data_IF_772872634726
#
_entry.id   IF_772872634726
#
_cell.length_a   1.000
_cell.length_b   1.000
_cell.length_c   1.000
_cell.angle_alpha   90.00
_cell.angle_beta   90.00
_cell.angle_gamma   90.00
#
_symmetry.space_group_name_H-M   'P 1'
#
loop_
_entity.id
_entity.type
_entity.pdbx_description
1 polymer ?
#
# COMPACT_ATOMS: atom_id res chain seq x y z
N UNK A 1 -9.16 38.22 -16.38
CA UNK A 1 -8.52 36.79 -16.19
C UNK A 1 -9.48 36.03 -17.01
N UNK A 2 -8.22 35.02 -17.60
CA UNK A 2 -9.06 34.03 -18.67
C UNK A 2 -8.96 32.69 -17.45
N UNK A 3 -9.84 32.05 -17.27
CA UNK A 3 -10.09 30.49 -17.05
C UNK A 3 -9.12 29.65 -16.75
N UNK A 4 -8.25 29.70 -17.92
CA UNK A 4 -7.20 28.30 -18.36
C UNK A 4 -6.05 28.77 -17.01
N UNK A 5 -5.59 29.76 -16.04
CA UNK A 5 -4.77 30.52 -16.08
C UNK A 5 -4.63 30.07 -14.44
N UNK A 6 -3.54 28.69 -14.00
CA UNK A 6 -3.37 28.12 -12.81
C UNK A 6 -2.30 29.42 -11.59
N UNK A 7 -2.01 30.11 -12.44
CA UNK A 7 -0.71 30.85 -11.95
C UNK A 7 -1.36 31.93 -11.52
N UNK A 8 -1.53 32.30 -9.99
CA UNK A 8 -1.60 33.62 -9.25
C UNK A 8 -0.43 34.11 -9.26
N UNK A 9 -0.14 34.82 -9.70
CA UNK A 9 1.54 35.91 -9.57
C UNK A 9 1.39 36.78 -8.89
N UNK A 10 1.98 36.45 -7.32
CA UNK A 10 2.05 37.07 -6.44
C UNK A 10 2.85 39.02 -6.46
N UNK A 11 2.36 39.83 -6.09
CA UNK A 11 3.03 40.83 -6.52
C UNK A 11 4.35 41.28 -5.31
N UNK A 12 4.40 40.50 -4.43
CA UNK A 12 5.42 39.92 -3.21
C UNK A 12 6.30 38.92 -2.77
N UNK A 13 6.15 38.05 -4.41
CA UNK A 13 6.92 36.49 -4.15
C UNK A 13 7.59 36.05 -3.22
N UNK A 14 8.24 36.99 -3.11
CA UNK A 14 9.99 37.23 -2.52
C UNK A 14 9.42 37.54 -0.84
N UNK A 15 9.03 38.11 -0.27
CA UNK A 15 8.39 38.43 1.07
C UNK A 15 8.23 37.26 1.54
N UNK A 16 7.02 37.09 0.45
CA UNK A 16 6.06 35.57 1.24
C UNK A 16 6.81 34.85 1.33
N UNK A 17 7.63 34.03 0.41
CA UNK A 17 8.70 32.98 0.24
C UNK A 17 9.65 33.19 1.66
N UNK A 18 10.02 34.48 2.14
CA UNK A 18 10.96 34.50 3.16
C UNK A 18 9.98 34.33 4.44
N UNK A 19 8.63 35.35 4.94
CA UNK A 19 7.79 34.66 5.48
C UNK A 19 7.55 33.25 6.12
N UNK A 20 6.87 32.56 4.77
CA UNK A 20 6.83 31.51 4.93
C UNK A 20 8.10 30.50 5.16
N UNK A 21 9.51 30.68 5.03
CA UNK A 21 10.37 30.27 5.46
C UNK A 21 10.69 30.29 7.24
N UNK A 22 10.92 31.31 7.36
CA UNK A 22 11.10 31.85 9.12
C UNK A 22 9.55 31.13 9.42
N UNK A 23 8.31 31.64 9.23
CA UNK A 23 7.37 30.58 10.31
C UNK A 23 7.95 29.33 10.14
N UNK A 24 8.02 28.25 9.14
CA UNK A 24 7.91 27.19 9.17
C UNK A 24 9.45 26.04 9.88
N UNK A 25 10.61 27.29 9.97
CA UNK A 25 12.02 27.15 10.59
C UNK A 25 11.55 27.14 11.44
N UNK A 26 11.03 28.00 12.06
CA UNK A 26 10.41 28.31 13.63
C UNK A 26 9.64 27.50 14.03
N UNK A 27 8.40 26.95 13.64
CA UNK A 27 7.70 26.24 14.01
C UNK A 27 8.02 24.38 14.32
N UNK A 28 8.92 23.87 13.08
CA UNK A 28 9.93 22.80 13.10
C UNK A 28 10.80 22.95 14.47
N UNK A 29 11.74 24.15 14.47
CA UNK A 29 12.76 24.07 15.06
C UNK A 29 12.08 24.52 16.85
N UNK A 30 10.58 24.85 17.04
CA UNK A 30 9.74 24.51 18.66
C UNK A 30 9.38 23.01 18.51
N UNK A 31 8.66 22.60 17.48
CA UNK A 31 7.65 21.43 17.74
C UNK A 31 8.76 19.75 17.37
N UNK A 32 10.23 20.06 17.02
CA UNK A 32 10.88 19.28 17.07
C UNK A 32 12.34 19.45 18.06
N UNK A 33 11.78 18.43 19.07
CA UNK A 33 12.99 18.86 20.18
C UNK A 33 14.59 17.90 19.26
N UNK A 34 14.58 18.79 18.33
CA UNK A 34 15.97 18.28 17.92
C UNK A 34 17.53 18.15 18.97
N UNK A 35 17.84 17.51 19.46
CA UNK A 35 19.06 17.39 20.18
C UNK A 35 20.03 18.44 20.04
N UNK A 36 19.93 19.38 20.60
CA UNK A 36 21.45 20.34 20.62
C UNK A 36 22.61 19.69 20.30
N UNK A 37 23.32 20.06 19.16
CA UNK A 37 24.71 18.78 18.77
C UNK A 37 25.76 19.59 19.79
N UNK A 38 25.52 18.98 20.79
CA UNK A 38 26.78 19.48 21.77
C UNK A 38 27.17 18.51 22.89
N UNK A 39 26.63 17.23 22.79
CA UNK A 39 26.80 15.62 23.06
C UNK A 39 27.70 14.72 22.82
N UNK A 40 28.43 14.44 22.22
CA UNK A 40 29.29 13.87 21.33
C UNK A 40 28.36 12.40 21.69
N UNK A 41 27.96 11.87 20.34
CA UNK A 41 27.03 10.58 20.31
C UNK A 41 28.25 9.96 19.55
N UNK A 42 29.14 8.61 20.09
CA UNK A 42 30.28 7.75 18.92
C UNK A 42 29.38 6.77 18.57
N UNK A 43 29.38 6.89 17.28
CA UNK A 43 28.72 5.99 16.43
C UNK A 43 29.77 5.06 15.83
N UNK A 44 30.10 3.74 16.95
CA UNK A 44 31.14 2.80 16.54
C UNK A 44 30.07 1.92 15.21
N UNK A 45 30.82 2.05 13.50
CA UNK A 45 30.66 0.77 13.06
C UNK A 45 31.87 0.18 12.45
N UNK A 46 31.89 -1.33 12.07
CA UNK A 46 33.20 -2.13 12.16
C UNK A 46 33.93 -1.09 10.67
N UNK A 47 35.07 -1.00 10.62
CA UNK A 47 35.82 -0.69 9.76
C UNK A 47 35.53 1.45 9.37
N UNK A 48 36.61 1.49 10.23
CA UNK A 48 36.82 3.22 9.86
C UNK A 48 35.97 4.31 10.95
N UNK A 49 36.67 4.70 11.74
CA UNK A 49 36.21 5.85 12.69
C UNK A 49 36.54 7.05 12.07
N UNK A 50 35.06 7.54 11.57
CA UNK A 50 34.31 8.74 11.09
C UNK A 50 34.49 9.73 12.31
N UNK A 51 34.40 11.02 12.57
CA UNK A 51 33.57 12.33 13.21
C UNK A 51 32.12 12.66 12.35
N UNK A 52 31.59 12.66 13.26
CA UNK A 52 30.03 13.01 12.57
C UNK A 52 30.35 14.49 11.68
N UNK A 53 31.33 15.13 12.36
CA UNK A 53 31.99 16.15 11.46
C UNK A 53 32.15 16.43 10.13
N UNK A 54 33.13 15.15 10.06
CA UNK A 54 33.44 14.78 9.06
C UNK A 54 32.71 14.09 7.68
N UNK A 55 31.24 13.42 8.23
CA UNK A 55 30.56 12.70 7.46
C UNK A 55 29.73 13.95 6.86
N UNK A 56 29.31 15.22 7.93
CA UNK A 56 28.68 16.25 7.24
C UNK A 56 29.53 16.95 5.95
N UNK A 57 30.80 16.81 6.26
CA UNK A 57 31.71 17.56 5.40
C UNK A 57 31.30 16.80 4.04
N UNK A 58 32.03 15.67 3.65
CA UNK A 58 31.43 14.90 2.86
C UNK A 58 30.24 14.90 2.21
N UNK A 59 28.88 15.05 3.08
CA UNK A 59 27.91 15.09 2.40
C UNK A 59 27.83 16.43 1.84
N UNK A 60 28.15 17.59 2.35
CA UNK A 60 28.33 18.63 1.60
C UNK A 60 29.38 18.88 -0.09
N UNK A 61 30.67 17.79 0.10
CA UNK A 61 30.58 17.63 -1.18
C UNK A 61 30.16 16.79 -2.12
N UNK A 62 28.90 16.07 -2.05
CA UNK A 62 28.27 15.45 -2.78
C UNK A 62 26.77 15.86 -3.52
N UNK A 63 26.62 16.97 -2.72
CA UNK A 63 25.23 17.63 -2.80
C UNK A 63 26.05 19.09 -4.10
N UNK A 64 25.18 18.47 -5.10
CA UNK A 64 25.16 19.77 -6.69
C UNK A 64 24.68 21.15 -6.01
N UNK A 65 25.50 22.00 -5.95
CA UNK A 65 25.39 23.43 -5.26
C UNK A 65 26.72 24.33 -5.40
N UNK A 66 26.80 24.93 -6.65
CA UNK A 66 28.14 25.92 -6.52
C UNK A 66 29.59 25.21 -7.05
N UNK A 67 30.08 24.80 -8.05
CA UNK A 67 31.22 25.17 -8.55
C UNK A 67 30.54 24.57 -10.31
N UNK A 68 31.91 25.99 -11.23
CA UNK A 68 31.13 25.79 -12.77
C UNK A 68 32.13 24.81 -13.97
N UNK A 69 31.86 24.38 -14.44
CA UNK A 69 32.37 23.53 -15.91
C UNK A 69 33.34 22.33 -15.85
N UNK A 70 32.74 21.62 -16.72
CA UNK A 70 33.29 20.22 -17.25
C UNK A 70 32.45 19.37 -16.40
N UNK A 71 31.86 18.04 -17.21
CA UNK A 71 32.09 17.54 -18.72
C UNK A 71 31.40 16.71 -18.94
N UNK A 72 30.71 16.12 -20.54
CA UNK A 72 29.41 15.04 -20.52
C UNK A 72 29.40 13.92 -20.29
N UNK A 73 30.51 13.62 -19.45
CA UNK A 73 30.83 11.99 -19.60
C UNK A 73 30.03 11.50 -18.63
N UNK A 74 29.75 11.83 -17.47
CA UNK A 74 28.82 10.53 -16.70
C UNK A 74 27.73 9.89 -17.13
N UNK A 75 26.73 10.58 -18.15
CA UNK A 75 25.34 9.87 -18.99
C UNK A 75 25.63 9.03 -19.66
N UNK A 76 26.87 8.97 -20.41
CA UNK A 76 26.92 7.80 -21.13
C UNK A 76 27.11 6.62 -21.03
N UNK A 77 27.61 6.31 -19.66
CA UNK A 77 27.97 5.40 -18.93
C UNK A 77 26.65 4.71 -18.10
N UNK A 78 25.41 4.98 -18.15
CA UNK A 78 24.37 4.61 -17.66
C UNK A 78 23.68 4.19 -18.15
N UNK A 79 23.55 4.33 -19.76
CA UNK A 79 22.88 3.53 -21.02
C UNK A 79 23.52 3.03 -21.80
N UNK A 80 24.55 2.47 -21.88
CA UNK A 80 25.11 1.13 -22.27
C UNK A 80 24.36 -0.09 -22.41
N UNK A 81 23.22 -0.39 -23.39
CA UNK A 81 22.66 -1.68 -23.10
C UNK A 81 23.52 -2.77 -23.38
N UNK A 82 23.55 -3.70 -22.86
CA UNK A 82 23.92 -5.14 -23.26
C UNK A 82 23.16 -6.08 -23.40
N UNK A 83 23.32 -6.65 -24.40
CA UNK A 83 22.29 -7.18 -25.73
C UNK A 83 23.56 -8.48 -25.94
N UNK A 84 23.13 -9.90 -26.79
CA UNK A 84 23.28 -11.33 -25.21
C UNK A 84 24.42 -11.75 -26.54
N UNK A 85 24.71 -13.02 -25.41
CA UNK A 85 25.71 -13.76 -26.31
C UNK A 85 27.26 -13.48 -25.94
N UNK A 86 27.37 -14.35 -24.69
CA UNK A 86 28.78 -14.67 -24.65
C UNK A 86 29.19 -15.51 -23.45
N UNK A 87 29.35 -17.30 -24.54
CA UNK A 87 29.37 -18.34 -23.33
C UNK A 87 31.12 -18.08 -22.90
N UNK A 88 30.80 -18.13 -21.20
CA UNK A 88 32.31 -18.35 -20.49
C UNK A 88 31.72 -19.95 -19.70
N UNK A 89 32.59 -20.35 -19.54
CA UNK A 89 32.73 -21.53 -18.53
C UNK A 89 33.20 -22.20 -17.51
N UNK A 90 32.68 -21.47 -16.31
CA UNK A 90 32.89 -21.93 -15.31
C UNK A 90 32.63 -22.51 -14.24
N UNK A 91 33.92 -23.32 -13.78
CA UNK A 91 33.35 -24.76 -12.93
C UNK A 91 32.66 -24.84 -11.79
N UNK A 92 31.84 -25.32 -11.43
CA UNK A 92 31.23 -25.63 -10.58
C UNK A 92 32.09 -26.56 -9.15
N UNK A 93 32.15 -26.13 -8.07
CA UNK A 93 32.74 -26.98 -7.06
C UNK A 93 31.39 -27.61 -6.88
N UNK A 94 31.94 -28.48 -6.77
CA UNK A 94 31.62 -30.08 -6.03
C UNK A 94 31.32 -29.96 -4.61
N UNK A 95 30.06 -29.81 -3.65
CA UNK A 95 30.46 -30.32 -2.24
C UNK A 95 28.39 -30.58 -2.13
N UNK A 96 28.32 -31.83 -2.65
CA UNK A 96 26.96 -32.21 -2.06
C UNK A 96 27.10 -33.55 -1.55
N UNK A 97 27.05 -33.32 0.13
CA UNK A 97 27.09 -34.34 0.97
C UNK A 97 26.73 -33.47 2.72
N UNK A 98 25.59 -34.30 2.64
CA UNK A 98 25.13 -34.62 4.07
C UNK A 98 24.94 -33.18 5.29
N UNK A 99 23.36 -33.23 4.94
CA UNK A 99 22.61 -32.45 6.20
C UNK A 99 21.26 -32.97 6.01
N UNK A 100 21.06 -33.78 7.02
CA UNK A 100 19.41 -34.17 7.56
C UNK A 100 19.05 -33.27 8.15
N UNK A 101 17.53 -32.86 8.30
CA UNK A 101 16.63 -32.24 8.85
C UNK A 101 15.96 -30.92 8.48
N UNK A 102 15.59 -30.72 7.91
CA UNK A 102 14.41 -28.94 8.14
C UNK A 102 12.98 -29.57 7.65
N UNK A 103 12.55 -29.27 9.22
CA UNK A 103 11.29 -29.10 9.99
C UNK A 103 11.47 -28.06 11.11
N UNK A 104 11.62 -26.84 10.72
CA UNK A 104 11.81 -25.53 11.46
C UNK A 104 10.52 -25.05 11.45
N UNK A 105 9.44 -25.60 12.10
CA UNK A 105 8.92 -24.96 12.52
C UNK A 105 9.07 -23.53 13.23
N UNK A 106 9.64 -22.45 12.30
CA UNK A 106 9.54 -21.03 13.24
C UNK A 106 8.47 -20.74 14.49
N UNK A 107 8.05 -21.50 15.35
CA UNK A 107 7.15 -20.79 16.36
C UNK A 107 7.99 -20.09 17.42
N UNK A 108 7.47 -18.61 16.98
CA UNK A 108 8.30 -17.14 17.82
C UNK A 108 7.22 -17.74 19.18
N UNK A 109 7.73 -18.23 20.19
CA UNK A 109 7.03 -18.13 21.61
C UNK A 109 7.40 -16.94 22.00
N UNK A 110 6.60 -15.89 21.44
CA UNK A 110 6.11 -14.77 22.50
C UNK A 110 5.52 -15.15 24.08
N UNK A 111 5.90 -15.34 24.89
CA UNK A 111 6.05 -15.35 25.99
C UNK A 111 4.00 -15.17 26.34
N UNK A 112 3.32 -15.86 26.75
CA UNK A 112 1.81 -15.63 27.06
C UNK A 112 1.85 -14.34 28.14
N UNK A 113 1.37 -13.35 27.52
CA UNK A 113 0.97 -12.05 28.37
C UNK A 113 -0.99 -12.62 28.77
N UNK A 114 -0.69 -13.09 29.97
CA UNK A 114 -1.88 -13.53 30.60
C UNK A 114 -2.67 -12.13 30.84
N UNK A 115 -3.53 -11.93 29.84
CA UNK A 115 -4.17 -10.75 30.29
C UNK A 115 -5.90 -11.69 30.62
N UNK A 116 -6.47 -11.22 31.54
CA UNK A 116 -7.80 -11.37 32.18
C UNK A 116 -8.53 -11.99 31.53
N UNK A 117 -9.57 -13.00 30.84
CA UNK A 117 -10.08 -13.41 30.09
C UNK A 117 -11.66 -12.86 30.13
N UNK A 118 -11.73 -11.74 29.31
CA UNK A 118 -13.28 -11.46 28.97
C UNK A 118 -13.36 -12.51 27.89
N UNK A 119 -14.83 -12.96 28.38
CA UNK A 119 -15.47 -14.11 27.40
C UNK A 119 -15.80 -13.65 26.03
N UNK A 120 -15.81 -12.49 25.47
CA UNK A 120 -15.58 -12.49 24.42
C UNK A 120 -14.02 -12.00 23.74
N UNK A 121 -13.10 -11.73 24.08
CA UNK A 121 -11.68 -10.97 23.65
C UNK A 121 -11.02 -12.60 22.79
N UNK A 122 -11.18 -12.24 21.56
CA UNK A 122 -10.13 -13.21 20.89
C UNK A 122 -8.39 -12.62 20.61
N UNK A 123 -7.84 -13.86 21.20
CA UNK A 123 -6.75 -13.41 21.10
C UNK A 123 -5.61 -14.01 19.65
N UNK A 124 -4.83 -13.20 19.37
CA UNK A 124 -3.78 -13.46 18.01
C UNK A 124 -2.71 -14.27 18.70
N UNK A 125 -2.58 -15.47 17.81
CA UNK A 125 -1.61 -16.39 18.09
C UNK A 125 -0.35 -16.28 17.38
N UNK A 126 -0.72 -15.83 15.98
CA UNK A 126 0.15 -15.44 14.84
C UNK A 126 0.00 -15.95 13.52
N UNK A 127 1.06 -15.55 12.88
CA UNK A 127 0.61 -15.60 11.12
C UNK A 127 0.85 -17.12 10.61
N UNK A 128 0.31 -17.49 9.55
CA UNK A 128 0.84 -19.03 9.09
C UNK A 128 0.99 -19.12 7.59
N UNK A 129 2.00 -19.04 7.37
CA UNK A 129 2.81 -19.21 5.59
C UNK A 129 2.71 -17.40 4.89
N UNK A 130 2.38 -16.67 5.97
CA UNK A 130 2.30 -15.19 5.21
C UNK A 130 0.77 -15.36 4.85
N UNK A 131 -0.02 -16.17 5.02
CA UNK A 131 -1.54 -15.77 4.53
C UNK A 131 -2.37 -16.14 5.58
N UNK A 132 -2.41 -16.80 6.79
CA UNK A 132 -3.44 -17.13 7.42
C UNK A 132 -3.52 -16.78 8.65
N UNK A 133 -3.96 -15.36 9.52
CA UNK A 133 -3.95 -15.14 10.57
C UNK A 133 -4.88 -16.42 11.48
N UNK A 134 -4.45 -16.91 12.27
CA UNK A 134 -4.87 -17.31 13.80
C UNK A 134 -4.94 -16.73 14.65
N UNK A 135 -6.28 -17.13 15.21
CA UNK A 135 -6.63 -16.36 16.55
C UNK A 135 -7.39 -17.59 17.32
N UNK A 136 -7.39 -17.21 18.42
CA UNK A 136 -8.43 -17.92 19.68
C UNK A 136 -9.58 -17.06 19.99
N UNK A 137 -10.79 -17.68 20.06
CA UNK A 137 -11.97 -16.90 20.61
C UNK A 137 -12.41 -17.95 21.68
N UNK A 138 -12.63 -17.53 22.63
CA UNK A 138 -12.98 -18.91 23.65
C UNK A 138 -12.36 -19.91 23.66
N UNK A 139 -12.94 -21.28 22.79
CA UNK A 139 -12.91 -22.45 22.77
C UNK A 139 -12.57 -23.16 21.42
N UNK A 140 -12.43 -21.52 20.47
CA UNK A 140 -12.23 -22.11 19.14
C UNK A 140 -11.46 -21.52 18.17
N UNK A 141 -10.69 -22.36 17.25
CA UNK A 141 -9.75 -21.54 16.81
C UNK A 141 -10.17 -21.33 15.34
N UNK A 142 -9.88 -19.87 15.12
CA UNK A 142 -9.97 -19.15 14.37
C UNK A 142 -9.06 -18.87 13.28
N UNK A 143 -8.83 -19.48 11.79
CA UNK A 143 -8.34 -19.22 10.51
C UNK A 143 -8.91 -18.71 9.73
N UNK A 144 -8.61 -16.88 9.81
CA UNK A 144 -8.65 -16.02 8.60
C UNK A 144 -7.61 -15.72 7.44
N UNK A 145 -8.16 -15.82 6.36
CA UNK A 145 -7.15 -15.59 5.49
C UNK A 145 -7.30 -14.30 5.04
N UNK A 146 -5.59 -13.73 5.58
CA UNK A 146 -5.50 -12.29 5.36
C UNK A 146 -5.70 -11.32 4.45
N UNK A 147 -5.47 -12.15 3.15
CA UNK A 147 -6.12 -11.30 1.64
C UNK A 147 -7.55 -11.09 1.83
N UNK A 148 -8.07 -12.34 1.86
CA UNK A 148 -9.49 -11.97 1.33
C UNK A 148 -10.41 -11.18 2.46
N UNK A 149 -10.17 -11.03 3.52
CA UNK A 149 -10.08 -10.57 4.90
C UNK A 149 -9.92 -8.97 4.79
N UNK A 150 -9.12 -8.77 4.71
CA UNK A 150 -8.87 -6.78 3.89
C UNK A 150 -9.52 -6.58 2.74
N UNK A 151 -9.77 -7.73 1.87
CA UNK A 151 -10.56 -7.35 0.49
C UNK A 151 -12.31 -6.90 1.41
N UNK A 152 -12.38 -7.44 2.39
CA UNK A 152 -13.87 -7.48 2.18
C UNK A 152 -13.71 -6.39 3.02
N UNK A 153 -12.98 -6.14 3.91
CA UNK A 153 -12.96 -5.03 4.69
C UNK A 153 -13.01 -3.36 3.71
N UNK A 154 -12.04 -3.67 3.12
CA UNK A 154 -12.31 -2.83 2.19
C UNK A 154 -12.97 -2.26 1.07
N UNK A 155 -13.72 -3.66 1.02
CA UNK A 155 -15.35 -2.92 0.29
C UNK A 155 -15.70 -2.77 1.01
N UNK A 156 -16.95 -3.42 2.29
CA UNK A 156 -17.17 -2.36 2.96
C UNK A 156 -17.50 -0.61 3.44
N UNK A 157 -16.02 -0.49 3.65
CA UNK A 157 -15.63 0.67 3.79
C UNK A 157 -15.54 1.43 2.67
N UNK A 158 -15.47 1.12 1.65
CA UNK A 158 -15.64 1.34 0.01
C UNK A 158 -17.30 1.81 -0.36
N UNK A 159 -17.86 0.89 0.04
CA UNK A 159 -19.65 1.21 0.08
C UNK A 159 -19.92 2.41 0.60
N UNK A 160 -19.48 2.39 2.08
CA UNK A 160 -20.08 3.16 2.82
C UNK A 160 -19.31 4.77 2.06
N UNK A 161 -18.18 4.69 1.95
CA UNK A 161 -17.58 5.79 1.44
C UNK A 161 -18.44 6.40 -0.01
N UNK A 162 -18.87 5.93 -1.20
CA UNK A 162 -19.37 5.72 -2.37
C UNK A 162 -20.76 6.61 -2.02
N UNK A 163 -21.17 5.77 -1.20
CA UNK A 163 -23.07 6.11 -0.59
C UNK A 163 -23.04 7.97 0.12
N UNK A 164 -21.68 7.42 1.16
CA UNK A 164 -21.67 9.39 1.76
C UNK A 164 -21.57 10.46 1.04
N UNK A 165 -20.54 9.95 -0.53
CA UNK A 165 -19.90 11.09 -1.31
C UNK A 165 -18.63 11.33 -0.87
N UNK A 166 -18.21 11.19 0.46
CA UNK A 166 -16.90 11.61 0.92
C UNK A 166 -15.58 11.16 0.58
N UNK A 167 -15.72 10.56 -0.07
CA UNK A 167 -14.23 9.46 -1.08
C UNK A 167 -13.13 11.12 -0.91
N UNK A 168 -11.46 10.48 0.12
CA UNK A 168 -10.63 11.18 -0.01
C UNK A 168 -10.11 10.73 -1.46
N UNK A 169 -9.96 11.71 -2.44
CA UNK A 169 -8.86 11.73 -3.59
C UNK A 169 -7.44 12.12 -3.46
N UNK A 170 -6.66 11.66 -3.63
CA UNK A 170 -5.10 12.14 -4.15
C UNK A 170 -5.30 12.79 -5.48
N UNK A 171 -5.12 13.98 -5.85
CA UNK A 171 -4.63 14.75 -6.65
C UNK A 171 -3.44 14.26 -7.90
N UNK A 172 -3.35 14.02 -9.22
CA UNK A 172 -2.40 13.53 -10.02
C UNK A 172 -1.87 14.74 -9.85
N UNK A 173 -0.22 15.10 -10.18
CA UNK A 173 0.53 16.15 -10.46
C UNK A 173 0.14 16.92 -11.92
N UNK A 174 -0.22 15.65 -12.76
CA UNK A 174 -0.36 16.18 -14.42
C UNK A 174 -1.65 15.14 -14.54
N UNK A 175 -2.59 16.08 -14.96
CA UNK A 175 -4.13 15.08 -15.43
C UNK A 175 -3.38 14.18 -16.49
N UNK A 176 -4.35 13.21 -16.41
CA UNK A 176 -4.00 12.06 -17.98
C UNK A 176 -4.70 12.02 -18.35
N UNK A 177 -4.93 12.22 -19.98
CA UNK A 177 -5.77 11.60 -21.06
C UNK A 177 -5.90 10.79 -21.24
N UNK A 178 -7.19 9.50 -20.87
CA UNK A 178 -6.76 8.31 -21.33
C UNK A 178 -8.04 8.36 -22.49
N UNK A 179 -7.84 7.59 -23.40
CA UNK A 179 -8.51 7.20 -24.70
C UNK A 179 -9.07 5.93 -25.02
N UNK A 180 -10.67 6.58 -25.17
CA UNK A 180 -11.09 4.73 -24.90
C UNK A 180 -12.06 4.37 -26.54
N UNK A 181 -11.99 3.29 -26.53
CA UNK A 181 -13.06 3.45 -27.35
C UNK A 181 -14.44 3.40 -27.18
N UNK A 182 -15.68 3.82 -28.41
CA UNK A 182 -16.83 4.46 -28.30
C UNK A 182 -17.47 3.44 -27.15
N UNK A 183 -17.40 2.23 -26.99
CA UNK A 183 -17.73 1.13 -25.98
C UNK A 183 -17.75 1.70 -24.69
N UNK A 184 -16.21 1.59 -24.28
CA UNK A 184 -15.50 2.15 -23.19
C UNK A 184 -16.05 3.16 -22.63
N UNK A 185 -16.38 4.07 -23.63
CA UNK A 185 -16.57 5.27 -23.19
C UNK A 185 -17.83 5.59 -22.19
N UNK A 186 -18.80 5.20 -23.27
CA UNK A 186 -20.52 4.50 -22.94
C UNK A 186 -20.52 4.12 -21.44
N UNK A 187 -19.86 2.91 -21.36
CA UNK A 187 -19.67 2.36 -20.03
C UNK A 187 -19.04 3.58 -18.70
N UNK A 188 -17.81 4.06 -19.27
CA UNK A 188 -17.32 5.37 -18.09
C UNK A 188 -18.41 6.15 -18.09
N UNK A 189 -19.13 6.64 -18.68
CA UNK A 189 -20.42 7.70 -18.24
C UNK A 189 -21.24 7.48 -17.91
N UNK A 190 -21.83 6.56 -17.70
CA UNK A 190 -22.35 5.65 -16.93
C UNK A 190 -22.08 5.46 -15.51
N UNK A 191 -20.97 5.14 -14.91
CA UNK A 191 -20.38 4.92 -14.02
C UNK A 191 -19.91 5.93 -13.23
N UNK A 192 -19.52 7.19 -14.22
CA UNK A 192 -18.68 8.25 -13.90
C UNK A 192 -19.02 9.28 -12.35
N UNK A 193 -20.47 8.76 -12.02
CA UNK A 193 -20.53 9.92 -10.96
C UNK A 193 -20.60 8.51 -9.69
N UNK A 194 -20.59 7.66 -9.67
CA UNK A 194 -19.91 6.39 -8.53
C UNK A 194 -18.35 6.65 -8.56
N UNK A 195 -17.94 6.81 -9.57
CA UNK A 195 -16.51 6.57 -9.37
C UNK A 195 -16.06 8.00 -8.96
N UNK A 196 -16.61 9.35 -9.34
CA UNK A 196 -16.41 10.46 -8.39
C UNK A 196 -16.66 10.02 -7.22
N UNK A 197 -17.51 9.71 -6.66
CA UNK A 197 -18.53 9.26 -5.30
C UNK A 197 -16.98 8.52 -4.87
N UNK A 198 -16.47 7.45 -5.47
CA UNK A 198 -15.44 6.92 -4.89
C UNK A 198 -14.11 7.34 -5.37
N UNK A 199 -13.95 8.68 -5.45
CA UNK A 199 -13.01 9.55 -5.16
C UNK A 199 -11.94 9.34 -6.55
N UNK A 200 -12.29 8.90 -7.36
CA UNK A 200 -11.71 9.01 -8.69
C UNK A 200 -12.45 10.39 -9.86
N UNK A 201 -11.39 11.54 -9.79
CA UNK A 201 -12.10 12.26 -10.72
C UNK A 201 -11.67 12.32 -11.89
N UNK A 202 -12.30 12.63 -12.58
CA UNK A 202 -12.35 12.30 -14.23
C UNK A 202 -13.46 13.12 -14.77
N UNK A 203 -12.96 14.27 -16.29
CA UNK A 203 -13.97 13.90 -16.84
C UNK A 203 -13.98 13.84 -18.16
N UNK A 204 -15.03 13.91 -19.53
CA UNK A 204 -14.92 13.99 -20.77
C UNK A 204 -13.92 14.97 -21.39
N UNK A 205 -12.95 14.65 -22.33
CA UNK A 205 -12.51 15.32 -22.67
C UNK A 205 -12.30 15.42 -24.48
N UNK A 206 -13.56 15.47 -25.03
CA UNK A 206 -13.48 14.97 -26.41
C UNK A 206 -14.28 14.27 -26.86
N UNK A 207 -14.55 13.21 -28.02
CA UNK A 207 -15.80 12.32 -28.14
C UNK A 207 -15.15 10.95 -27.09
N UNK A 208 -14.04 11.01 -27.26
CA UNK A 208 -13.88 9.31 -26.60
C UNK A 208 -12.48 9.11 -25.77
N UNK A 209 -12.08 10.47 -25.33
CA UNK A 209 -11.03 10.67 -24.32
C UNK A 209 -11.64 11.05 -23.34
N UNK A 210 -11.07 10.74 -21.73
CA UNK A 210 -11.13 10.99 -20.25
C UNK A 210 -10.15 11.78 -20.16
N UNK A 211 -9.87 12.63 -19.21
CA UNK A 211 -9.13 13.54 -18.83
C UNK A 211 -9.75 12.90 -16.92
N UNK A 212 -8.14 11.96 -16.27
CA UNK A 212 -8.02 11.55 -15.21
C UNK A 212 -7.19 12.36 -14.42
N UNK A 213 -7.91 13.21 -12.92
CA UNK A 213 -6.94 14.63 -12.78
C UNK A 213 -6.49 13.97 -11.08
N UNK A 214 -7.55 12.92 -10.46
CA UNK A 214 -7.30 12.73 -9.14
C UNK A 214 -8.10 11.33 -8.82
N UNK A 215 -6.98 10.09 -8.31
CA UNK A 215 -7.71 9.00 -7.60
C UNK A 215 -7.76 8.58 -6.12
N UNK A 216 -8.76 7.79 -5.52
CA UNK A 216 -8.92 7.29 -4.60
C UNK A 216 -7.07 7.35 -4.01
N UNK A 217 -7.19 7.58 -2.55
CA UNK A 217 -6.28 7.67 -2.12
C UNK A 217 -5.50 6.25 -1.02
N UNK A 218 -6.25 5.09 -1.41
CA UNK A 218 -6.17 4.06 -1.48
C UNK A 218 -5.34 2.78 -2.83
N UNK A 219 -5.30 3.72 -3.37
CA UNK A 219 -4.90 3.30 -5.00
C UNK A 219 -3.48 3.94 -5.51
N UNK A 220 -3.02 4.89 -4.40
CA UNK A 220 -1.63 5.72 -4.87
C UNK A 220 -0.06 5.04 -4.99
N UNK A 221 -0.01 3.92 -4.92
CA UNK A 221 1.08 2.88 -4.84
C UNK A 221 0.66 2.47 -6.15
N UNK A 222 0.16 2.31 -7.42
CA UNK A 222 -0.30 1.79 -8.67
C UNK A 222 -0.25 3.02 -10.13
N UNK A 223 -0.39 2.59 -11.01
CA UNK A 223 -0.30 3.04 -12.23
C UNK A 223 -1.84 3.79 -11.84
N UNK A 224 -2.12 5.11 -12.37
CA UNK A 224 -3.25 5.45 -12.18
C UNK A 224 -4.34 5.15 -13.33
N UNK A 225 -3.31 5.44 -14.27
CA UNK A 225 -4.21 5.37 -16.27
C UNK A 225 -5.02 3.85 -15.83
N UNK A 226 -3.72 2.56 -15.36
CA UNK A 226 -3.63 1.18 -15.20
C UNK A 226 -5.09 1.21 -14.79
N UNK A 227 -4.97 1.41 -13.09
CA UNK A 227 -6.06 1.22 -12.50
C UNK A 227 -7.64 1.81 -12.78
N UNK A 228 -7.46 2.90 -13.33
CA UNK A 228 -9.17 3.28 -14.22
C UNK A 228 -9.66 2.25 -15.57
N UNK A 229 -8.35 2.09 -16.04
CA UNK A 229 -8.77 1.18 -17.46
C UNK A 229 -9.39 -0.15 -16.81
N UNK A 230 -8.39 -0.36 -15.72
CA UNK A 230 -9.09 -1.69 -15.03
C UNK A 230 -10.04 -1.90 -13.86
N UNK A 231 -10.82 -0.87 -13.71
CA UNK A 231 -11.96 -0.56 -13.19
C UNK A 231 -13.28 -0.61 -14.25
N UNK A 232 -12.71 0.09 -15.50
CA UNK A 232 -13.97 0.18 -16.28
C UNK A 232 -13.92 -1.56 -16.71
N UNK A 233 -12.73 -1.95 -17.33
CA UNK A 233 -12.79 -3.61 -17.50
C UNK A 233 -13.58 -4.39 -16.30
N UNK A 234 -13.57 -4.31 -15.20
CA UNK A 234 -14.31 -4.79 -13.86
C UNK A 234 -15.85 -4.54 -14.32
N UNK A 235 -16.11 -3.48 -14.84
CA UNK A 235 -17.35 -2.86 -14.66
C UNK A 235 -18.38 -3.12 -16.09
N UNK A 236 -17.12 -3.31 -17.02
CA UNK A 236 -17.66 -4.29 -18.30
C UNK A 236 -17.83 -5.48 -18.10
N UNK A 237 -17.72 -6.59 -17.14
CA UNK A 237 -17.64 -7.56 -16.68
C UNK A 237 -18.92 -7.83 -15.85
N UNK A 238 -18.49 -7.50 -14.82
CA UNK A 238 -19.79 -7.59 -13.58
C UNK A 238 -21.53 -7.00 -14.03
N UNK A 239 -20.95 -5.70 -14.20
CA UNK A 239 -22.13 -4.68 -13.92
C UNK A 239 -23.37 -5.74 -15.27
N UNK A 240 -22.10 -6.24 -16.98
CA UNK A 240 -23.18 -6.59 -18.15
C UNK A 240 -23.84 -8.06 -17.36
N UNK A 241 -23.41 -8.78 -16.52
CA UNK A 241 -23.43 -9.65 -15.46
C UNK A 241 -24.90 -9.57 -14.69
N UNK A 242 -25.42 -8.28 -14.37
CA UNK A 242 -26.21 -8.06 -13.71
C UNK A 242 -26.31 -7.50 -12.16
N UNK A 243 -25.10 -7.47 -11.48
CA UNK A 243 -23.99 -6.76 -10.69
C UNK A 243 -24.68 -4.96 -10.39
N UNK A 244 -25.23 -4.45 -9.27
CA UNK A 244 -25.31 -3.08 -8.81
C UNK A 244 -23.78 -2.41 -9.30
N UNK A 245 -23.75 -1.51 -10.08
CA UNK A 245 -22.95 -0.35 -10.90
C UNK A 245 -21.64 -0.14 -9.39
N UNK A 246 -22.41 0.04 -8.16
CA UNK A 246 -22.16 0.37 -7.16
C UNK A 246 -20.98 -0.42 -6.08
N UNK A 247 -21.43 -1.87 -6.38
CA UNK A 247 -20.79 -2.56 -5.88
C UNK A 247 -19.76 -3.31 -6.23
N UNK A 248 -20.06 -3.38 -7.75
CA UNK A 248 -18.70 -3.25 -8.79
C UNK A 248 -17.50 -2.61 -8.62
N UNK A 249 -17.85 -1.20 -8.58
CA UNK A 249 -16.75 -0.39 -8.44
C UNK A 249 -16.11 -0.20 -6.93
N UNK A 250 -16.99 -0.85 -5.69
CA UNK A 250 -16.79 -0.67 -4.76
C UNK A 250 -15.48 -2.11 -4.69
N UNK A 251 -16.22 -3.51 -4.77
CA UNK A 251 -15.17 -4.53 -4.92
C UNK A 251 -13.97 -4.31 -6.22
N UNK A 252 -14.07 -3.32 -7.39
CA UNK A 252 -12.36 -3.55 -8.29
C UNK A 252 -11.44 -2.57 -7.33
N UNK A 253 -12.36 -1.41 -6.87
CA UNK A 253 -11.31 -0.77 -5.53
C UNK A 253 -10.73 -1.43 -4.37
N UNK A 254 -11.72 -2.06 -3.74
CA UNK A 254 -11.14 -2.73 -2.94
C UNK A 254 -9.84 -3.77 -3.00
N UNK A 255 -10.36 -4.74 -4.25
CA UNK A 255 -9.87 -5.66 -4.59
C UNK A 255 -7.89 -5.00 -4.92
N UNK A 256 -7.97 -4.03 -5.55
CA UNK A 256 -6.94 -3.43 -5.73
C UNK A 256 -5.77 -2.20 -4.49
N UNK A 257 -7.21 -2.25 -3.63
CA UNK A 257 -6.42 -1.72 -2.92
C UNK A 257 -5.63 -2.69 -1.58
N UNK A 258 -6.15 -4.36 -1.98
CA UNK A 258 -6.30 -4.77 -0.37
C UNK A 258 -4.20 -5.31 -0.61
N UNK A 259 -4.46 -6.02 0.45
CA UNK A 259 -2.71 -6.31 1.31
C UNK A 259 -2.56 -7.37 0.16
N UNK A 260 -1.38 -7.81 -0.19
CA UNK A 260 -0.84 -8.87 -1.62
C UNK A 260 -0.47 -9.85 -0.73
N UNK A 261 -1.13 -11.50 -1.15
CA UNK A 261 -1.01 -12.50 -0.51
C UNK A 261 0.88 -12.89 -0.43
N UNK A 262 1.13 -12.70 1.25
CA UNK A 262 2.45 -12.79 1.49
C UNK A 262 2.91 -11.31 2.22
N UNK A 263 1.93 -10.63 2.20
CA UNK A 263 2.59 -9.70 3.05
C UNK A 263 2.84 -9.46 4.39
N UNK A 264 3.59 -9.30 5.35
CA UNK A 264 4.06 -9.69 6.81
C UNK A 264 3.08 -8.55 7.21
N UNK A 265 2.26 -9.10 8.60
CA UNK A 265 1.72 -8.19 8.83
C UNK A 265 2.09 -8.07 10.90
N UNK A 266 1.84 -6.87 11.41
CA UNK A 266 2.15 -7.03 12.79
C UNK A 266 0.90 -7.64 13.70
N UNK A 267 1.46 -7.95 15.14
CA UNK A 267 0.23 -8.38 15.87
C UNK A 267 -0.55 -7.52 16.11
N UNK A 268 -0.20 -5.80 15.73
CA UNK A 268 -1.49 -5.09 16.00
C UNK A 268 -2.37 -4.81 14.80
N UNK A 269 -1.46 -4.86 13.51
CA UNK A 269 -2.31 -4.02 12.25
C UNK A 269 -2.85 -6.05 12.35
N UNK A 270 -2.82 -7.41 12.33
CA UNK A 270 -3.68 -8.42 12.51
C UNK A 270 -4.87 -8.35 13.14
N UNK A 271 -4.78 -7.35 14.95
CA UNK A 271 -5.83 -7.33 15.33
C UNK A 271 -6.42 -6.29 15.02
N UNK A 272 -6.45 -5.45 14.21
CA UNK A 272 -7.09 -4.37 13.83
C UNK A 272 -7.92 -4.74 12.49
N UNK A 273 -7.41 -5.62 11.44
CA UNK A 273 -7.99 -6.31 10.58
C UNK A 273 -8.92 -7.36 11.00
N UNK A 274 -9.16 -7.94 12.40
CA UNK A 274 -10.02 -8.85 12.80
C UNK A 274 -11.06 -8.17 13.55
N UNK A 275 -10.69 -7.07 14.05
CA UNK A 275 -12.14 -5.90 14.57
C UNK A 275 -12.80 -5.38 13.12
N UNK A 276 -11.58 -5.01 12.34
CA UNK A 276 -12.71 -4.15 11.39
C UNK A 276 -13.65 -5.13 10.75
N UNK A 277 -13.32 -6.62 10.70
CA UNK A 277 -13.58 -7.67 10.26
C UNK A 277 -14.50 -8.00 10.70
N UNK A 278 -14.73 -7.99 11.86
CA UNK A 278 -15.88 -8.54 12.89
C UNK A 278 -17.27 -7.39 12.89
N UNK A 279 -16.93 -6.24 12.57
CA UNK A 279 -18.28 -5.45 12.50
C UNK A 279 -18.66 -4.97 11.34
N UNK A 280 -18.05 -6.05 9.89
CA UNK A 280 -18.46 -6.32 8.80
C UNK A 280 -19.53 -6.88 8.29
N UNK A 281 -20.63 -6.67 7.54
CA UNK A 281 -22.22 -7.28 7.30
C UNK A 281 -21.66 -8.37 6.97
N UNK A 282 -20.80 -8.87 6.05
CA UNK A 282 -20.58 -10.19 5.29
C UNK A 282 -19.07 -10.68 5.85
N UNK A 283 -18.48 -10.89 6.85
CA UNK A 283 -17.26 -11.30 7.44
C UNK A 283 -17.47 -12.97 6.44
N UNK A 284 -17.95 -13.52 6.49
CA UNK A 284 -17.72 -14.57 6.13
C UNK A 284 -17.34 -15.20 4.71
N UNK A 285 -17.53 -14.31 3.19
CA UNK A 285 -17.55 -14.38 2.11
C UNK A 285 -16.45 -13.24 2.20
N UNK A 286 -15.52 -13.24 0.66
CA UNK A 286 -15.23 -11.93 0.08
C UNK A 286 -16.33 -11.39 -0.52
N UNK A 287 -15.79 -10.06 -1.40
CA UNK A 287 -16.74 -9.88 -2.18
C UNK A 287 -17.01 -10.61 -3.97
N UNK A 288 -15.48 -11.29 -4.19
CA UNK A 288 -15.92 -12.69 -4.93
C UNK A 288 -16.31 -14.40 -4.51
N UNK A 289 -16.71 -14.12 -3.66
CA UNK A 289 -17.24 -15.48 -2.81
C UNK A 289 -16.74 -16.37 -2.50
N UNK A 290 -15.09 -16.16 -2.05
CA UNK A 290 -14.34 -16.89 -1.43
C UNK A 290 -14.46 -16.93 0.40
N UNK A 291 -14.49 -18.08 0.85
CA UNK A 291 -14.52 -17.51 2.17
C UNK A 291 -13.53 -17.26 2.84
N UNK A 292 -13.61 -16.29 3.78
CA UNK A 292 -12.50 -15.14 5.05
C UNK A 292 -12.21 -16.01 5.82
N UNK A 293 -13.02 -16.83 6.89
CA UNK A 293 -12.65 -17.24 8.06
C UNK A 293 -13.30 -18.45 8.22
N UNK A 294 -12.18 -19.58 8.83
CA UNK A 294 -12.66 -20.88 9.00
C UNK A 294 -12.17 -21.05 10.64
N UNK A 295 -13.39 -22.29 10.96
CA UNK A 295 -13.69 -21.86 12.27
C UNK A 295 -13.37 -23.58 12.87
N UNK A 296 -12.49 -23.76 13.57
CA UNK A 296 -12.39 -25.06 13.92
C UNK A 296 -13.06 -25.14 15.68
N UNK A 297 -13.94 -25.87 15.99
CA UNK A 297 -13.90 -25.58 17.69
C UNK A 297 -12.78 -27.09 18.22
N UNK A 298 -12.84 -27.20 19.34
CA UNK A 298 -12.30 -28.04 20.18
C UNK A 298 -12.93 -29.48 19.72
N UNK A 299 -14.05 -29.45 19.84
CA UNK A 299 -14.69 -31.19 19.68
C UNK A 299 -14.29 -31.45 18.29
N UNK A 300 -14.15 -31.10 17.23
CA UNK A 300 -13.65 -30.73 15.75
C UNK A 300 -12.17 -31.59 15.83
N UNK A 301 -11.52 -30.63 16.94
CA UNK A 301 -10.16 -30.66 16.68
C UNK A 301 -10.25 -32.37 17.30
N UNK A 302 -10.69 -32.50 18.45
CA UNK A 302 -10.64 -33.68 19.87
C UNK A 302 -11.20 -35.33 18.71
N UNK A 303 -12.42 -34.76 17.81
CA UNK A 303 -12.53 -35.59 16.66
C UNK A 303 -11.49 -36.27 15.57
N UNK A 304 -10.55 -35.02 14.94
CA UNK A 304 -9.43 -34.97 14.12
C UNK A 304 -8.53 -35.67 14.50
N UNK A 305 -8.27 -35.66 16.11
CA UNK A 305 -7.16 -36.78 16.57
C UNK A 305 -7.73 -37.69 17.19
N UNK A 306 -8.94 -38.20 17.17
CA UNK A 306 -9.33 -39.53 17.55
C UNK A 306 -9.87 -39.35 19.46
N UNK A 307 -9.92 -38.31 19.66
CA UNK A 307 -10.15 -38.13 21.08
C UNK A 307 -11.85 -37.81 21.42
N UNK A 308 -11.97 -38.98 22.48
CA UNK A 308 -13.27 -38.61 23.05
C UNK A 308 -14.06 -37.77 23.72
#
# INVERSE_FOLDING_TARGET
VHPTKAEVRLSEERQIHDLLYQVIKKSLRGSMGLPSASSAVQIKTAENNYTAAEAIRRLKDFLPGKSANKSPDLMEKLYREQDPQSSDKGQVPDDLQSGKDRTDIDIIHKKAVETESDPGAVRYLGQLGRLYLVFISGDELLIIDQHTAHERVLYEEQLKVIESGKAVSQNLLFPINIELTPERFAVYEEASEILRSAGIISQPFGATTVMLSAISSSLTKKSPEKVFEQILTDIENLHTGGEELTRVVAQSIACRAAIMAGDVISEEEAIMLYKRLSVADNRHCCPHGRPVTLKLTKDELDKKFGRK
#
